data_IF_726181253220
#
_entry.id   IF_726181253220
#
_cell.length_a   1.000
_cell.length_b   1.000
_cell.length_c   1.000
_cell.angle_alpha   90.00
_cell.angle_beta   90.00
_cell.angle_gamma   90.00
#
_symmetry.space_group_name_H-M   'P 1'
#
loop_
_entity.id
_entity.type
_entity.pdbx_description
1 polymer ?
#
# COMPACT_ATOMS: atom_id res chain seq x y z
N UNK A 1 -9.97 8.92 9.28
CA UNK A 1 -9.37 9.75 7.98
C UNK A 1 -8.34 8.44 7.52
N UNK A 2 -8.07 8.23 5.97
CA UNK A 2 -8.10 6.85 5.28
C UNK A 2 -7.12 7.66 4.20
N UNK A 3 -5.78 6.41 4.19
CA UNK A 3 -4.83 6.74 3.45
C UNK A 3 -4.72 5.16 2.66
N UNK A 4 -3.97 5.80 1.32
CA UNK A 4 -3.73 4.28 0.71
C UNK A 4 -1.71 4.55 0.97
N UNK A 5 -1.13 3.34 1.09
CA UNK A 5 0.38 3.16 1.40
C UNK A 5 0.60 2.01 0.21
N UNK A 6 1.46 2.98 -0.32
CA UNK A 6 1.90 2.32 -1.73
C UNK A 6 3.12 1.28 -2.08
N UNK A 7 3.54 0.84 -2.43
CA UNK A 7 4.98 0.71 -2.56
C UNK A 7 5.25 -0.11 -3.99
N UNK A 8 6.02 0.21 -4.92
CA UNK A 8 6.35 -0.31 -5.81
C UNK A 8 8.13 -1.01 -6.30
N UNK A 9 7.94 -2.54 -6.65
CA UNK A 9 9.18 -2.86 -6.64
C UNK A 9 9.69 -3.12 -8.01
N UNK A 10 10.55 -2.43 -8.77
CA UNK A 10 10.84 -2.90 -9.97
C UNK A 10 12.36 -2.28 -10.67
N UNK A 11 13.36 -2.84 -11.31
CA UNK A 11 14.82 -2.06 -11.89
C UNK A 11 14.31 -0.85 -12.89
N UNK A 12 15.26 0.02 -13.35
CA UNK A 12 14.94 1.04 -14.10
C UNK A 12 15.02 0.50 -15.26
N UNK A 13 14.13 0.86 -16.28
CA UNK A 13 14.56 0.12 -17.48
C UNK A 13 14.23 -1.21 -17.51
N UNK A 14 13.45 -1.90 -16.87
CA UNK A 14 13.09 -3.65 -16.55
C UNK A 14 11.98 -3.71 -16.81
N UNK A 15 11.46 -4.90 -17.44
CA UNK A 15 9.92 -5.18 -17.93
C UNK A 15 9.37 -5.42 -17.22
N UNK A 16 9.86 -5.77 -16.03
CA UNK A 16 8.41 -6.22 -14.53
C UNK A 16 9.14 -5.49 -13.77
N UNK A 17 7.55 -5.35 -12.79
CA UNK A 17 7.31 -4.79 -11.23
C UNK A 17 5.94 -5.56 -11.15
N UNK A 18 6.23 -5.43 -9.53
CA UNK A 18 5.29 -5.20 -8.41
C UNK A 18 4.74 -4.17 -7.87
N UNK A 19 3.41 -3.54 -7.97
CA UNK A 19 2.87 -2.69 -7.46
C UNK A 19 1.82 -3.21 -6.20
N UNK A 20 2.52 -3.18 -4.80
CA UNK A 20 1.55 -3.39 -4.01
C UNK A 20 0.84 -2.30 -3.25
N UNK A 21 -0.34 -2.11 -3.30
CA UNK A 21 -1.18 -1.13 -2.60
C UNK A 21 -2.27 -1.28 -1.04
N UNK A 22 -2.06 -1.02 -0.25
CA UNK A 22 -2.86 -1.27 1.19
C UNK A 22 -3.77 0.02 1.65
N UNK A 23 -5.19 0.02 2.20
CA UNK A 23 -5.60 1.06 2.56
C UNK A 23 -5.82 1.12 3.77
N UNK A 24 -5.18 1.75 4.94
CA UNK A 24 -5.41 2.08 6.19
C UNK A 24 -6.38 3.18 6.74
N UNK A 25 -7.46 2.71 7.56
CA UNK A 25 -8.01 3.96 8.10
C UNK A 25 -7.23 4.41 9.49
N UNK A 26 -7.09 5.38 9.68
CA UNK A 26 -6.09 6.25 10.57
C UNK A 26 -7.23 6.48 11.68
N UNK A 27 -7.38 6.32 13.08
CA UNK A 27 -7.98 6.36 14.42
C UNK A 27 -7.32 7.03 15.13
N UNK A 28 -7.86 7.22 16.70
CA UNK A 28 -7.09 7.96 17.42
C UNK A 28 -6.25 7.05 18.20
N UNK A 29 -6.03 5.60 18.17
CA UNK A 29 -5.21 4.68 18.53
C UNK A 29 -4.09 4.37 18.05
N UNK A 30 -4.16 5.13 16.73
CA UNK A 30 -3.14 4.26 15.46
C UNK A 30 -4.13 3.66 14.21
N UNK A 31 -3.87 3.03 13.43
CA UNK A 31 -4.26 2.47 12.06
C UNK A 31 -4.69 1.36 11.79
N UNK A 32 -5.77 0.91 11.29
CA UNK A 32 -6.25 -0.32 10.89
C UNK A 32 -5.87 -0.77 9.54
N UNK A 33 -5.48 -1.96 8.84
CA UNK A 33 -5.69 -2.56 7.64
C UNK A 33 -7.13 -2.59 7.34
N UNK A 34 -7.56 -1.76 6.37
CA UNK A 34 -8.96 -2.11 5.60
C UNK A 34 -8.78 -3.07 4.57
N UNK A 35 -7.89 -3.11 3.72
CA UNK A 35 -8.05 -3.94 2.45
C UNK A 35 -6.78 -4.99 2.32
N UNK A 36 -6.19 -6.27 3.24
CA UNK A 36 -5.51 -7.19 3.74
C UNK A 36 -4.75 -7.65 2.53
N UNK A 37 -5.63 -7.57 1.62
CA UNK A 37 -5.18 -8.96 0.28
C UNK A 37 -5.83 -8.40 -0.87
N UNK A 38 -6.59 -7.29 -1.50
CA UNK A 38 -6.62 -6.22 -2.49
C UNK A 38 -6.26 -5.24 -3.19
#
# INVERSE_FOLDING_TARGET
MTICVETYIGEVGGKEGVKLEDQYRVTSNGSNNSVPFL
#
